data_IF_284933463957
#
_entry.id   IF_284933463957
#
_cell.length_a   1.000
_cell.length_b   1.000
_cell.length_c   1.000
_cell.angle_alpha   90.00
_cell.angle_beta   90.00
_cell.angle_gamma   90.00
#
_symmetry.space_group_name_H-M   'P 1'
#
loop_
_entity.id
_entity.type
_entity.pdbx_description
1 polymer ?
#
# COMPACT_ATOMS: atom_id res chain seq x y z
N UNK A 1 -36.40 22.04 -28.39
CA UNK A 1 -35.24 22.36 -27.80
C UNK A 1 -34.27 23.05 -28.24
N UNK A 2 -34.10 24.50 -27.48
CA UNK A 2 -32.89 25.35 -28.11
C UNK A 2 -31.91 24.94 -28.32
N UNK A 3 -30.23 24.68 -29.25
CA UNK A 3 -29.58 24.84 -28.96
C UNK A 3 -28.74 25.25 -27.96
N UNK A 4 -28.82 26.34 -27.22
CA UNK A 4 -28.65 27.16 -25.94
C UNK A 4 -28.77 26.12 -24.73
N UNK A 5 -30.08 25.11 -24.64
CA UNK A 5 -29.82 24.31 -23.92
C UNK A 5 -29.43 23.13 -23.87
N UNK A 6 -28.85 22.65 -24.83
CA UNK A 6 -28.11 21.29 -25.34
C UNK A 6 -26.42 21.85 -24.88
N UNK A 7 -26.10 23.28 -25.49
CA UNK A 7 -24.36 24.03 -24.62
C UNK A 7 -24.29 23.77 -23.11
N UNK A 8 -25.56 24.39 -22.59
CA UNK A 8 -25.75 24.50 -21.20
C UNK A 8 -25.51 23.21 -20.26
N UNK A 9 -25.88 21.94 -20.66
CA UNK A 9 -26.36 20.82 -20.54
C UNK A 9 -24.81 19.79 -20.62
N UNK A 10 -24.00 19.79 -21.75
CA UNK A 10 -22.99 19.48 -22.20
C UNK A 10 -21.81 20.30 -21.16
N UNK A 11 -21.38 21.80 -20.80
CA UNK A 11 -20.89 22.33 -19.46
C UNK A 11 -20.82 21.84 -18.30
N UNK A 12 -22.44 21.37 -17.78
CA UNK A 12 -22.69 20.79 -16.53
C UNK A 12 -21.93 19.88 -16.78
N UNK A 13 -22.44 18.67 -17.48
CA UNK A 13 -22.14 16.88 -17.24
C UNK A 13 -20.63 17.11 -17.38
N UNK A 14 -20.12 17.74 -18.19
CA UNK A 14 -17.98 17.86 -18.15
C UNK A 14 -17.77 17.93 -16.87
N UNK A 15 -18.65 19.35 -16.06
CA UNK A 15 -18.01 19.95 -14.78
C UNK A 15 -17.63 18.69 -13.50
N UNK A 16 -19.22 17.69 -13.91
CA UNK A 16 -19.70 16.98 -12.98
C UNK A 16 -19.02 15.26 -12.70
N UNK A 17 -18.20 14.97 -13.81
CA UNK A 17 -17.32 14.14 -14.18
C UNK A 17 -16.01 14.13 -13.94
N UNK A 18 -15.65 15.43 -13.45
CA UNK A 18 -14.15 15.71 -12.73
C UNK A 18 -14.20 15.17 -11.88
N UNK A 19 -14.68 15.56 -10.80
CA UNK A 19 -14.91 15.62 -9.23
C UNK A 19 -15.21 13.88 -8.39
N UNK A 20 -15.21 12.85 -9.23
CA UNK A 20 -15.83 11.62 -8.50
C UNK A 20 -13.93 10.99 -8.78
N UNK A 21 -12.68 11.27 -8.25
CA UNK A 21 -11.78 10.83 -8.14
C UNK A 21 -12.23 10.27 -5.90
N UNK A 22 -12.79 8.79 -6.11
CA UNK A 22 -13.08 8.73 -4.67
C UNK A 22 -11.46 8.47 -3.61
N UNK A 23 -11.01 9.22 -3.45
CA UNK A 23 -10.12 9.46 -2.53
C UNK A 23 -10.75 9.20 -1.58
N UNK A 24 -10.35 8.24 -1.16
CA UNK A 24 -10.40 7.84 0.56
C UNK A 24 -9.80 8.61 1.20
N UNK A 25 -10.17 9.93 2.47
CA UNK A 25 -9.73 10.85 3.30
C UNK A 25 -9.17 10.63 4.40
N UNK A 26 -8.63 9.04 4.51
CA UNK A 26 -8.22 8.74 5.67
C UNK A 26 -6.82 8.37 5.50
N UNK A 27 -6.51 8.04 6.82
CA UNK A 27 -5.29 7.22 6.56
C UNK A 27 -5.66 5.82 6.84
N UNK A 28 -4.67 4.84 6.24
CA UNK A 28 -4.96 3.67 5.65
C UNK A 28 -3.39 2.82 6.32
N UNK A 29 -3.94 1.85 7.00
CA UNK A 29 -2.62 1.14 7.70
C UNK A 29 -2.57 -0.39 6.92
N UNK A 30 -1.48 -0.37 6.62
CA UNK A 30 -1.20 -1.56 5.38
C UNK A 30 -0.33 -2.71 6.20
N UNK A 31 -1.15 -3.16 7.32
CA UNK A 31 -0.45 -4.31 7.95
C UNK A 31 -0.47 -5.86 7.18
N UNK A 32 -1.37 -5.97 6.14
CA UNK A 32 -1.42 -7.05 5.25
C UNK A 32 -0.51 -7.25 4.08
N UNK A 33 0.42 -5.76 3.66
CA UNK A 33 1.47 -5.65 2.98
C UNK A 33 1.19 -4.42 2.48
N UNK A 34 2.76 -4.20 1.84
CA UNK A 34 3.21 -3.15 1.13
C UNK A 34 4.10 -2.99 0.35
N UNK A 35 3.33 -2.69 -1.22
CA UNK A 35 4.51 -2.69 -2.19
C UNK A 35 4.84 -1.48 -3.53
N UNK A 36 6.00 -1.26 -3.54
CA UNK A 36 6.31 0.40 -4.15
C UNK A 36 6.45 -0.43 -5.30
N UNK A 37 5.38 0.16 -6.40
CA UNK A 37 6.01 0.20 -8.13
C UNK A 37 6.48 1.52 -8.40
N UNK A 38 6.84 1.39 -10.17
CA UNK A 38 6.93 2.72 -10.69
C UNK A 38 5.57 3.94 -10.85
N UNK A 39 4.40 3.16 -10.62
CA UNK A 39 2.94 4.43 -10.87
C UNK A 39 2.77 4.65 -9.62
N UNK A 40 3.16 3.92 -8.44
CA UNK A 40 2.31 4.15 -6.81
C UNK A 40 2.78 3.05 -6.06
N UNK A 41 1.92 2.98 -4.82
CA UNK A 41 2.12 1.82 -3.87
C UNK A 41 0.79 1.19 -3.57
N UNK A 42 0.97 0.27 -3.61
CA UNK A 42 -0.49 -0.52 -3.17
C UNK A 42 -0.32 -1.40 -1.67
N UNK A 43 -1.00 -1.06 -0.97
CA UNK A 43 -1.19 -1.09 0.53
C UNK A 43 -2.61 -2.40 0.62
N UNK A 44 -2.10 -3.40 1.66
CA UNK A 44 -3.23 -4.29 1.80
C UNK A 44 -3.39 -3.83 3.29
N UNK A 45 -5.15 -3.75 3.67
CA UNK A 45 -5.16 -3.49 5.05
C UNK A 45 -5.28 -4.51 5.97
N UNK A 46 -5.51 -5.65 5.19
CA UNK A 46 -5.56 -7.10 6.33
C UNK A 46 -4.33 -8.31 5.22
N UNK A 47 -4.11 -9.05 6.15
CA UNK A 47 -3.23 -10.36 6.20
C UNK A 47 -4.41 -11.49 4.87
N UNK A 48 -5.36 -10.86 5.06
CA UNK A 48 -6.33 -11.94 3.84
C UNK A 48 -6.45 -12.11 3.18
N UNK A 49 -6.46 -13.32 2.27
CA UNK A 49 -6.71 -13.19 1.00
C UNK A 49 -7.65 -12.54 -0.08
N UNK A 50 -8.61 -12.32 1.25
CA UNK A 50 -9.80 -11.30 0.83
C UNK A 50 -9.60 -10.00 1.16
N UNK A 51 -8.00 -9.97 1.84
CA UNK A 51 -8.18 -8.33 2.16
C UNK A 51 -8.17 -7.41 1.28
N UNK A 52 -8.72 -5.89 1.65
CA UNK A 52 -8.72 -5.01 0.46
C UNK A 52 -7.89 -4.33 0.53
N UNK A 53 -7.63 -4.14 -0.91
CA UNK A 53 -6.20 -3.32 -1.04
C UNK A 53 -6.47 -2.21 -1.57
N UNK A 54 -5.70 -1.17 -1.62
CA UNK A 54 -5.45 0.10 -2.31
C UNK A 54 -4.66 0.51 -2.54
N UNK A 55 -4.35 1.64 -3.95
CA UNK A 55 -3.86 1.99 -4.45
C UNK A 55 -3.49 3.11 -4.25
N UNK A 56 -2.31 3.86 -3.71
CA UNK A 56 -1.82 5.04 -2.90
C UNK A 56 -0.74 5.90 -3.49
N UNK A 57 -0.62 6.99 -3.56
CA UNK A 57 0.82 7.70 -4.15
C UNK A 57 2.01 7.36 -3.03
N UNK A 58 2.36 7.12 -3.54
CA UNK A 58 3.62 6.40 -3.15
C UNK A 58 4.42 7.27 -2.50
N UNK A 59 4.74 8.52 -2.44
CA UNK A 59 5.40 10.01 -1.63
C UNK A 59 4.01 10.04 -0.34
N UNK A 60 3.15 9.42 -0.24
CA UNK A 60 1.86 9.67 0.96
C UNK A 60 1.94 7.96 1.31
N UNK A 61 2.80 7.35 1.35
CA UNK A 61 3.18 6.32 2.34
C UNK A 61 4.29 6.20 3.12
N UNK A 62 4.34 5.98 4.39
CA UNK A 62 5.01 5.90 5.38
C UNK A 62 5.02 5.18 6.56
N UNK A 63 5.92 5.27 7.24
CA UNK A 63 6.01 4.86 9.02
C UNK A 63 7.11 6.03 9.67
N UNK A 64 6.93 7.18 10.43
CA UNK A 64 7.68 7.73 10.93
C UNK A 64 8.49 8.50 10.21
N UNK A 65 7.71 9.05 8.91
CA UNK A 65 8.40 9.53 7.60
C UNK A 65 9.19 8.76 6.73
N UNK A 66 9.25 7.66 6.79
CA UNK A 66 10.32 6.64 5.99
C UNK A 66 9.71 5.68 5.14
N UNK A 67 10.16 5.26 4.25
CA UNK A 67 9.28 4.15 2.93
C UNK A 67 9.53 2.72 3.66
N UNK A 68 9.46 3.01 4.80
CA UNK A 68 10.14 1.39 5.30
C UNK A 68 10.03 1.36 6.83
N UNK A 69 10.53 -0.08 7.49
CA UNK A 69 9.97 -0.75 8.42
C UNK A 69 11.37 -1.36 8.65
N UNK A 70 11.54 -1.58 10.16
CA UNK A 70 12.62 -2.46 10.34
C UNK A 70 11.98 -3.89 10.67
N UNK A 71 12.81 -4.26 10.42
CA UNK A 71 12.77 -6.17 10.25
C UNK A 71 13.16 -7.04 11.63
N UNK A 72 12.37 -7.71 12.41
CA UNK A 72 12.80 -7.81 13.41
C UNK A 72 12.50 -9.58 13.38
N UNK A 73 13.68 -10.01 13.48
CA UNK A 73 13.51 -11.80 13.72
C UNK A 73 13.20 -12.49 12.56
N UNK A 74 13.89 -11.55 11.51
CA UNK A 74 13.19 -12.18 10.08
C UNK A 74 14.72 -13.18 9.90
N UNK A 75 14.51 -14.12 8.53
CA UNK A 75 15.81 -14.75 8.09
C UNK A 75 15.39 -15.28 6.41
N UNK A 76 16.78 -15.14 6.27
CA UNK A 76 16.49 -14.96 4.71
C UNK A 76 15.59 -16.26 3.78
N UNK A 77 15.10 -15.83 3.11
CA UNK A 77 14.23 -16.27 2.36
C UNK A 77 14.67 -17.27 1.37
N UNK A 78 15.03 -18.54 0.94
CA UNK A 78 13.38 -19.27 1.17
C UNK A 78 14.52 -20.32 2.36
N UNK A 79 15.54 -20.07 2.27
CA UNK A 79 16.52 -20.84 3.14
C UNK A 79 16.58 -21.23 4.20
N UNK A 80 16.25 -20.14 5.55
CA UNK A 80 16.21 -19.96 6.93
C UNK A 80 17.41 -19.46 7.01
N UNK A 81 18.19 -19.55 6.77
CA UNK A 81 19.67 -19.87 7.12
C UNK A 81 20.57 -18.51 7.78
N UNK A 82 20.05 -17.35 7.35
CA UNK A 82 20.77 -16.14 7.84
C UNK A 82 19.34 -15.04 8.70
N UNK A 83 20.04 -14.40 9.40
CA UNK A 83 19.15 -13.62 10.43
C UNK A 83 19.44 -12.11 9.41
N UNK A 84 18.06 -11.42 9.44
CA UNK A 84 18.58 -10.65 8.44
C UNK A 84 18.25 -9.05 9.90
N UNK A 85 18.87 -7.73 9.35
CA UNK A 85 18.85 -6.79 10.43
C UNK A 85 18.65 -5.75 9.57
N UNK A 86 18.16 -6.04 8.29
CA UNK A 86 18.27 -4.55 6.94
C UNK A 86 16.81 -4.11 7.00
N UNK A 87 16.37 -3.14 6.37
CA UNK A 87 15.29 -2.39 6.25
C UNK A 87 14.16 -2.68 5.53
N UNK A 88 12.74 -3.01 5.96
CA UNK A 88 12.01 -3.62 5.22
C UNK A 88 11.31 -2.78 3.80
N UNK A 89 11.68 -2.43 2.73
CA UNK A 89 11.24 -1.33 1.93
C UNK A 89 9.75 -2.31 1.40
N UNK A 90 9.52 -3.41 1.17
CA UNK A 90 8.40 -4.00 0.91
C UNK A 90 7.62 -5.07 1.52
N UNK A 91 6.13 -5.16 1.80
CA UNK A 91 6.47 -6.82 2.30
C UNK A 91 4.98 -7.18 1.65
N UNK A 92 4.77 -8.23 1.87
CA UNK A 92 3.55 -9.41 1.71
C UNK A 92 3.43 -10.14 2.47
N UNK A 93 1.94 -10.67 2.68
CA UNK A 93 1.56 -11.70 3.30
C UNK A 93 2.08 -13.24 2.86
N UNK A 94 2.78 -13.92 3.33
CA UNK A 94 3.26 -15.45 2.76
C UNK A 94 2.35 -16.37 3.50
N UNK A 95 1.71 -16.28 4.75
CA UNK A 95 0.84 -17.56 5.65
C UNK A 95 0.83 -17.04 6.92
N UNK A 96 -0.17 -17.51 7.79
CA UNK A 96 -0.23 -17.00 9.15
C UNK A 96 1.14 -16.84 9.84
N UNK A 97 1.20 -15.84 10.24
CA UNK A 97 1.77 -14.85 11.25
C UNK A 97 3.31 -15.11 10.44
N UNK A 98 3.49 -15.25 8.97
CA UNK A 98 4.20 -15.05 8.58
C UNK A 98 4.22 -13.94 7.17
N UNK A 99 5.25 -12.71 6.87
CA UNK A 99 5.19 -11.77 5.92
C UNK A 99 6.81 -12.38 5.46
N UNK A 100 6.87 -11.79 3.85
CA UNK A 100 7.90 -11.68 3.15
C UNK A 100 8.46 -10.24 3.10
N UNK A 101 9.60 -9.95 3.53
CA UNK A 101 9.99 -9.17 3.58
C UNK A 101 11.39 -8.78 2.20
N UNK A 102 10.53 -7.56 1.55
CA UNK A 102 12.18 -7.44 0.57
C UNK A 102 13.00 -5.89 1.40
N UNK A 103 13.83 -5.93 0.91
CA UNK A 103 15.15 -4.98 1.52
C UNK A 103 15.04 -3.84 0.17
N UNK A 104 15.71 -3.07 0.12
CA UNK A 104 16.15 -1.92 -0.83
C UNK A 104 17.50 -2.92 -1.44
N UNK A 105 18.03 -3.97 -0.98
CA UNK A 105 19.08 -4.70 -2.35
C UNK A 105 18.79 -5.60 -2.84
N UNK A 106 17.52 -5.65 -2.45
CA UNK A 106 16.50 -6.78 -3.37
C UNK A 106 16.45 -8.32 -2.89
N UNK A 107 16.92 -8.12 -1.42
CA UNK A 107 16.88 -9.16 -0.49
C UNK A 107 15.87 -9.87 0.51
N UNK A 108 15.21 -11.13 -0.11
CA UNK A 108 14.08 -12.01 0.51
C UNK A 108 13.93 -11.71 1.69
N UNK A 109 13.31 -12.08 3.15
CA UNK A 109 13.57 -12.04 4.15
C UNK A 109 11.80 -12.66 4.48
N UNK A 110 12.05 -13.87 5.32
CA UNK A 110 10.54 -14.25 5.83
C UNK A 110 10.93 -13.76 7.13
N UNK A 111 10.00 -12.97 7.83
CA UNK A 111 9.94 -12.55 9.40
C UNK A 111 8.36 -12.47 9.78
N UNK A 112 8.38 -13.06 10.67
CA UNK A 112 6.98 -13.13 11.76
C UNK A 112 6.16 -12.15 11.39
N UNK A 113 4.88 -12.02 11.82
CA UNK A 113 3.74 -10.99 11.86
C UNK A 113 3.06 -11.14 12.89
N UNK A 114 3.02 -9.72 13.78
CA UNK A 114 1.96 -9.55 14.88
C UNK A 114 0.89 -8.40 14.05
N UNK A 115 -0.31 -8.24 14.32
CA UNK A 115 -1.26 -7.01 13.86
C UNK A 115 -0.44 -6.16 14.95
N UNK A 116 0.26 -6.03 15.97
CA UNK A 116 1.02 -5.22 16.94
C UNK A 116 2.06 -4.47 15.71
N UNK A 117 2.75 -5.14 14.75
CA UNK A 117 4.33 -4.87 14.29
C UNK A 117 3.89 -3.45 13.34
N UNK A 118 4.83 -2.79 13.47
CA UNK A 118 4.83 -1.54 12.73
C UNK A 118 4.55 -1.76 11.59
N UNK A 119 3.70 -1.14 11.00
CA UNK A 119 3.40 -1.22 8.94
C UNK A 119 3.42 0.61 8.54
N UNK A 120 3.78 0.29 7.53
CA UNK A 120 3.61 1.38 6.55
C UNK A 120 2.40 1.93 6.49
N UNK A 121 1.79 3.50 7.04
CA UNK A 121 0.60 4.01 6.54
C UNK A 121 0.47 4.78 5.48
N UNK A 122 -0.69 4.96 4.93
CA UNK A 122 -1.05 5.68 3.61
C UNK A 122 -2.04 6.75 3.70
N UNK A 123 -1.83 7.67 3.08
CA UNK A 123 -2.99 8.39 2.95
C UNK A 123 -3.37 8.64 1.24
N UNK A 124 -4.58 9.41 1.11
CA UNK A 124 -4.86 9.69 -0.57
C UNK A 124 -5.30 8.44 -1.21
N UNK A 125 -5.48 7.29 -0.85
CA UNK A 125 -5.78 5.98 -1.28
C UNK A 125 -7.03 5.82 -2.25
N UNK A 126 -6.67 5.05 -3.02
CA UNK A 126 -8.20 4.32 -4.00
C UNK A 126 -8.54 3.15 -4.11
N UNK A 127 -9.79 3.32 -3.73
CA UNK A 127 -10.07 1.79 -3.89
C UNK A 127 -10.12 1.14 -5.04
#
# INVERSE_FOLDING_TARGET
MSLKNYLALLVICTAISIFQVNAKTGVVHCPGGYSKGGGGATCYESPDENGITHACPSDKCGHDGKTWVWMHGCVHYPDGTAIGSEQCTQYTFLRDNLYVCTTIHGKTYQCPHKLSDPSISCTDCFY
#
